data_IF_512886119844
#
_entry.id   IF_512886119844
#
_cell.length_a   1.000
_cell.length_b   1.000
_cell.length_c   1.000
_cell.angle_alpha   90.00
_cell.angle_beta   90.00
_cell.angle_gamma   90.00
#
_symmetry.space_group_name_H-M   'P 1'
#
loop_
_entity.id
_entity.type
_entity.pdbx_description
1 polymer ?
#
# COMPACT_ATOMS: atom_id res chain seq x y z
N UNK A 1 28.56 -31.98 -9.78
CA UNK A 1 27.16 -31.94 -10.34
C UNK A 1 26.33 -31.09 -9.68
N UNK A 2 26.00 -29.75 -9.56
CA UNK A 2 25.79 -28.84 -8.22
C UNK A 2 24.33 -28.49 -9.29
N UNK A 3 23.07 -29.38 -8.83
CA UNK A 3 21.61 -29.22 -9.28
C UNK A 3 21.26 -29.35 -8.14
N UNK A 4 20.40 -28.36 -7.38
CA UNK A 4 19.18 -28.03 -7.16
C UNK A 4 19.35 -26.39 -6.28
N UNK A 5 19.36 -25.26 -6.90
CA UNK A 5 19.36 -24.31 -5.75
C UNK A 5 17.80 -24.55 -6.01
N UNK A 6 16.78 -24.71 -4.68
CA UNK A 6 15.31 -24.85 -4.79
C UNK A 6 15.35 -22.88 -4.48
N UNK A 7 15.16 -22.72 -6.08
CA UNK A 7 14.66 -20.97 -6.23
C UNK A 7 12.87 -20.59 -6.13
N UNK A 8 13.03 -19.77 -5.38
CA UNK A 8 11.70 -19.60 -5.15
C UNK A 8 11.53 -18.20 -5.99
N UNK A 9 10.17 -17.67 -6.37
CA UNK A 9 9.72 -16.51 -6.86
C UNK A 9 9.35 -15.64 -5.75
N UNK A 10 9.64 -14.66 -4.79
CA UNK A 10 8.79 -14.02 -4.18
C UNK A 10 7.22 -13.36 -4.83
N UNK A 11 5.76 -13.74 -3.80
CA UNK A 11 5.14 -13.74 -4.50
C UNK A 11 4.54 -12.36 -4.52
N UNK A 12 5.28 -11.63 -3.69
CA UNK A 12 4.57 -9.77 -3.81
C UNK A 12 5.52 -9.21 -4.61
N UNK A 13 7.43 -9.64 -4.75
CA UNK A 13 7.89 -8.91 -5.63
C UNK A 13 8.18 -9.69 -6.94
N UNK A 14 7.81 -10.63 -7.21
CA UNK A 14 8.94 -11.55 -8.07
C UNK A 14 10.20 -11.75 -8.07
N UNK A 15 11.02 -11.04 -7.38
CA UNK A 15 12.27 -11.28 -7.20
C UNK A 15 12.67 -12.80 -7.01
N UNK A 16 13.81 -13.65 -7.15
CA UNK A 16 14.02 -15.07 -6.82
C UNK A 16 14.68 -15.06 -5.40
N UNK A 17 14.51 -16.10 -4.90
CA UNK A 17 15.15 -15.96 -3.36
C UNK A 17 15.61 -17.45 -3.09
N UNK A 18 16.48 -17.52 -2.47
CA UNK A 18 17.18 -18.92 -1.86
C UNK A 18 16.10 -19.55 -0.15
N UNK A 19 16.77 -21.01 -0.94
CA UNK A 19 15.96 -21.69 0.51
C UNK A 19 16.19 -21.07 2.21
N UNK A 20 17.43 -20.34 2.55
CA UNK A 20 17.31 -19.48 3.48
C UNK A 20 16.60 -18.24 3.96
N UNK A 21 15.70 -17.76 2.89
CA UNK A 21 14.62 -16.82 2.94
C UNK A 21 13.69 -17.23 4.19
N UNK A 22 13.47 -15.96 4.52
CA UNK A 22 12.11 -15.91 5.23
C UNK A 22 10.55 -16.51 4.66
N UNK A 23 10.01 -17.06 5.19
CA UNK A 23 8.69 -18.30 4.68
C UNK A 23 7.59 -17.89 5.80
N UNK A 24 6.59 -17.96 5.25
CA UNK A 24 5.05 -18.24 5.72
C UNK A 24 4.33 -19.51 5.23
N UNK A 25 3.39 -19.72 6.11
CA UNK A 25 2.27 -20.55 5.65
C UNK A 25 0.75 -20.30 5.51
N UNK A 26 0.16 -20.25 4.37
CA UNK A 26 -1.05 -19.47 3.80
C UNK A 26 -1.76 -20.62 3.30
N UNK A 27 -3.21 -21.23 3.80
CA UNK A 27 -3.63 -22.10 3.00
C UNK A 27 -2.91 -23.47 2.93
N UNK A 28 -2.56 -23.99 4.00
CA UNK A 28 -1.79 -25.06 3.61
C UNK A 28 -0.67 -25.46 2.83
N UNK A 29 0.35 -23.83 1.90
CA UNK A 29 1.06 -23.57 1.41
C UNK A 29 2.13 -23.31 1.48
N UNK A 30 3.53 -23.12 1.76
CA UNK A 30 4.74 -22.34 1.76
C UNK A 30 5.09 -21.56 0.92
N UNK A 31 5.35 -20.11 1.40
CA UNK A 31 6.07 -19.55 0.33
C UNK A 31 6.85 -18.36 1.09
N UNK A 32 7.87 -18.30 0.34
CA UNK A 32 9.11 -17.74 0.77
C UNK A 32 9.20 -16.01 -0.11
N UNK A 33 9.85 -15.60 1.08
CA UNK A 33 9.76 -14.23 1.01
C UNK A 33 11.49 -13.30 0.95
N UNK A 34 11.61 -12.72 -0.09
CA UNK A 34 13.19 -12.07 -0.59
C UNK A 34 13.80 -10.69 0.28
N UNK A 35 12.48 -10.93 1.75
CA UNK A 35 12.69 -9.53 2.59
C UNK A 35 11.64 -9.45 3.64
N UNK A 36 12.02 -9.08 5.25
CA UNK A 36 10.59 -8.97 6.45
C UNK A 36 9.78 -8.06 5.18
N UNK A 37 9.91 -6.47 4.97
CA UNK A 37 9.23 -5.76 3.76
C UNK A 37 7.59 -6.58 3.03
N UNK A 38 8.56 -7.93 2.02
CA UNK A 38 7.75 -8.88 1.51
C UNK A 38 6.78 -10.07 2.28
N UNK A 39 7.16 -10.04 3.55
CA UNK A 39 6.27 -11.06 4.28
C UNK A 39 5.73 -10.34 5.13
N UNK A 40 5.70 -8.84 5.72
CA UNK A 40 5.19 -8.01 6.16
C UNK A 40 3.52 -8.06 5.27
N UNK A 41 4.29 -7.44 4.17
CA UNK A 41 2.96 -7.09 3.01
C UNK A 41 1.82 -8.76 2.54
N UNK A 42 2.27 -9.65 2.41
CA UNK A 42 1.89 -11.24 2.19
C UNK A 42 0.78 -11.15 3.36
N UNK A 43 1.61 -11.21 4.64
CA UNK A 43 0.75 -11.63 5.95
C UNK A 43 -0.25 -10.70 6.15
N UNK A 44 -0.44 -9.19 5.74
CA UNK A 44 -1.19 -8.19 5.74
C UNK A 44 -2.63 -8.66 5.04
N UNK A 45 -2.36 -9.30 3.55
CA UNK A 45 -3.46 -8.99 2.76
C UNK A 45 -2.65 -9.75 1.96
N UNK A 46 -3.08 -11.21 2.49
CA UNK A 46 -2.27 -12.43 1.09
C UNK A 46 -2.88 -12.90 -0.05
N UNK A 47 -4.32 -12.31 -0.18
CA UNK A 47 -5.19 -12.61 -1.41
C UNK A 47 -5.18 -11.41 -2.45
N UNK A 48 -4.23 -10.25 -2.48
CA UNK A 48 -4.17 -9.80 -3.32
C UNK A 48 -2.50 -10.26 -4.32
N UNK A 49 -1.95 -11.01 -3.32
CA UNK A 49 -0.98 -11.81 -4.32
C UNK A 49 -0.92 -13.17 -4.23
N UNK A 50 -2.07 -14.15 -3.78
CA UNK A 50 -1.91 -15.32 -3.88
C UNK A 50 -3.60 -15.40 -4.43
N UNK A 51 -4.41 -15.75 -5.11
CA UNK A 51 -5.22 -16.61 -5.77
C UNK A 51 -6.02 -18.08 -4.96
N UNK A 52 -7.41 -17.47 -5.59
CA UNK A 52 -7.67 -19.14 -4.81
C UNK A 52 -7.46 -20.62 -6.24
N UNK A 53 -7.38 -21.71 -5.71
CA UNK A 53 -7.47 -22.61 -6.50
C UNK A 53 -8.20 -22.41 -7.97
N UNK A 54 -7.58 -22.00 -8.99
CA UNK A 54 -7.95 -21.91 -10.26
C UNK A 54 -8.22 -20.29 -10.32
N UNK A 55 -8.38 -19.60 -9.39
CA UNK A 55 -8.56 -18.49 -9.39
C UNK A 55 -7.17 -17.24 -9.08
N UNK A 56 -6.53 -16.81 -10.28
CA UNK A 56 -5.91 -15.91 -10.24
C UNK A 56 -5.64 -14.81 -9.33
N UNK A 57 -5.17 -14.27 -8.38
CA UNK A 57 -5.08 -13.04 -7.74
C UNK A 57 -4.97 -12.05 -8.07
N UNK A 58 -5.74 -10.37 -7.81
CA UNK A 58 -5.45 -9.06 -8.35
C UNK A 58 -4.32 -8.77 -8.78
N UNK A 59 -3.37 -8.98 -8.13
CA UNK A 59 -1.77 -8.81 -8.55
C UNK A 59 -1.27 -9.48 -10.04
N UNK A 60 -1.93 -11.18 -9.68
CA UNK A 60 -1.41 -12.21 -11.15
C UNK A 60 -2.45 -11.60 -12.09
N UNK A 61 -4.01 -10.65 -12.13
CA UNK A 61 -4.60 -10.44 -13.50
C UNK A 61 -3.99 -8.74 -13.88
N UNK A 62 -3.25 -8.82 -13.47
CA UNK A 62 -2.73 -7.40 -13.69
C UNK A 62 -3.55 -6.20 -12.93
N UNK A 63 -4.18 -6.46 -12.12
CA UNK A 63 -5.64 -5.39 -11.29
C UNK A 63 -5.00 -4.48 -10.53
N UNK A 64 -5.46 -3.34 -10.12
CA UNK A 64 -5.02 -2.56 -9.59
C UNK A 64 -5.95 -2.70 -8.06
N UNK A 65 -5.37 -2.92 -6.49
CA UNK A 65 -6.30 -3.08 -5.69
C UNK A 65 -6.07 -1.67 -4.74
N UNK A 66 -7.46 -0.39 -4.93
CA UNK A 66 -7.74 0.45 -4.59
C UNK A 66 -8.11 1.31 -3.56
N UNK A 67 -7.99 1.37 -2.38
CA UNK A 67 -7.72 1.57 -1.13
C UNK A 67 -8.11 3.05 -0.98
N UNK A 68 -9.14 3.25 0.05
CA UNK A 68 -9.27 4.86 0.50
C UNK A 68 -8.76 4.53 1.94
N UNK A 69 -8.32 5.46 2.67
CA UNK A 69 -7.84 5.72 4.15
C UNK A 69 -8.08 6.98 4.40
N UNK A 70 -8.85 7.20 5.68
CA UNK A 70 -8.67 8.09 5.86
C UNK A 70 -8.83 8.15 7.89
N UNK A 71 -7.57 8.91 7.90
CA UNK A 71 -6.74 9.42 9.28
C UNK A 71 -7.55 10.41 9.43
N UNK A 72 -7.77 10.07 10.94
CA UNK A 72 -8.50 11.35 11.94
C UNK A 72 -7.46 12.12 12.79
N UNK A 73 -7.52 12.88 12.86
CA UNK A 73 -6.36 13.75 13.80
C UNK A 73 -6.88 14.51 15.01
N UNK A 74 -6.75 15.09 16.03
CA UNK A 74 -6.86 15.39 17.14
C UNK A 74 -6.86 16.40 16.91
N UNK A 75 -6.40 17.43 15.87
CA UNK A 75 -6.58 18.72 15.86
C UNK A 75 -6.29 19.06 14.07
N UNK A 76 -6.70 20.22 14.25
CA UNK A 76 -6.55 20.90 12.42
C UNK A 76 -4.95 21.12 11.92
N UNK A 77 -5.23 20.38 10.61
CA UNK A 77 -3.87 20.29 9.91
C UNK A 77 -3.40 21.73 9.57
N UNK A 78 -2.32 22.57 9.76
CA UNK A 78 -2.11 23.84 8.98
C UNK A 78 -2.24 23.59 7.91
N UNK A 79 -2.21 25.09 7.05
CA UNK A 79 -2.51 25.02 5.63
C UNK A 79 -0.74 23.98 5.36
N UNK A 80 0.06 25.04 5.62
CA UNK A 80 1.69 24.51 5.03
C UNK A 80 2.13 22.79 5.48
N UNK A 81 1.21 22.42 6.56
CA UNK A 81 1.52 20.89 6.76
C UNK A 81 0.84 20.25 5.88
N UNK A 82 -0.43 20.63 5.71
CA UNK A 82 -1.06 20.21 4.62
C UNK A 82 -0.48 19.66 3.58
N UNK A 83 -0.32 20.74 2.39
CA UNK A 83 0.61 21.36 1.21
C UNK A 83 1.98 20.21 1.89
N UNK A 84 2.30 19.96 3.01
CA UNK A 84 3.88 19.17 2.69
C UNK A 84 3.56 17.61 2.71
N UNK A 85 2.49 17.67 3.61
CA UNK A 85 1.38 15.68 3.82
C UNK A 85 1.23 15.57 2.01
N UNK A 86 0.59 16.36 1.27
CA UNK A 86 0.05 16.16 0.09
C UNK A 86 1.37 15.78 -1.03
N UNK A 87 2.43 16.48 -0.86
CA UNK A 87 3.53 16.55 -1.70
C UNK A 87 4.22 15.41 -1.72
N UNK A 88 4.61 15.16 -0.09
CA UNK A 88 5.65 13.90 0.13
C UNK A 88 4.77 12.68 -0.22
N UNK A 89 3.21 12.61 0.42
CA UNK A 89 2.95 11.33 -0.44
C UNK A 89 2.24 11.18 -1.38
N UNK A 90 2.25 12.05 -1.96
CA UNK A 90 2.00 12.01 -4.15
C UNK A 90 3.28 11.43 -4.45
N UNK A 91 4.61 12.01 -4.31
CA UNK A 91 5.90 11.07 -4.84
C UNK A 91 5.95 9.52 -4.44
N UNK A 92 5.19 9.19 -3.53
CA UNK A 92 5.65 7.78 -3.80
C UNK A 92 4.46 7.13 -5.40
N UNK A 93 4.95 6.12 -5.29
CA UNK A 93 4.50 5.15 -6.09
C UNK A 93 3.44 4.12 -5.76
N UNK A 94 2.06 4.49 -6.36
CA UNK A 94 1.20 4.13 -5.70
C UNK A 94 0.09 5.15 -4.72
N UNK A 95 0.72 6.03 -4.57
CA UNK A 95 -0.60 6.77 -4.28
C UNK A 95 -1.20 7.44 -5.35
N UNK A 96 -2.50 7.61 -5.35
CA UNK A 96 -3.23 8.11 -6.46
C UNK A 96 -3.66 9.63 -6.31
N UNK A 97 -4.41 9.13 -4.92
CA UNK A 97 -4.97 10.88 -4.44
C UNK A 97 -4.82 11.26 -3.00
N UNK A 98 -4.57 12.68 -2.79
CA UNK A 98 -4.19 12.66 -1.35
C UNK A 98 -5.19 14.06 -1.19
N UNK A 99 -6.18 14.53 0.02
CA UNK A 99 -6.79 15.09 0.48
C UNK A 99 -6.58 15.33 1.89
N UNK A 100 -6.26 16.73 2.21
CA UNK A 100 -6.18 17.03 3.60
C UNK A 100 -7.41 18.13 4.08
N UNK A 101 -8.61 17.71 4.60
CA UNK A 101 -9.90 18.22 4.80
C UNK A 101 -9.50 18.21 6.50
N UNK A 102 -8.96 20.17 7.22
CA UNK A 102 -9.56 20.00 8.46
C UNK A 102 -8.35 19.06 9.42
N UNK A 103 -9.18 18.54 9.90
CA UNK A 103 -8.42 17.09 10.78
C UNK A 103 -8.20 15.82 9.83
N UNK A 104 -8.73 15.62 9.02
CA UNK A 104 -8.76 14.51 8.47
C UNK A 104 -7.81 14.53 7.07
N UNK A 105 -6.72 13.50 7.11
CA UNK A 105 -6.17 12.90 5.79
C UNK A 105 -6.76 11.92 5.23
N UNK A 106 -7.15 12.16 3.50
CA UNK A 106 -7.63 10.86 2.83
C UNK A 106 -6.51 10.80 1.62
N UNK A 107 -6.42 9.39 1.91
CA UNK A 107 -5.25 8.56 0.89
C UNK A 107 -5.99 7.66 -0.08
N UNK A 108 -5.74 7.78 -1.34
CA UNK A 108 -6.14 6.69 -1.74
C UNK A 108 -4.98 6.33 -2.75
N UNK A 109 -4.76 5.44 -2.09
CA UNK A 109 -3.82 4.16 -3.14
C UNK A 109 -3.85 2.83 -3.52
N UNK A 110 -3.27 2.27 -4.37
CA UNK A 110 -3.34 0.89 -4.77
C UNK A 110 -2.30 0.11 -3.86
N UNK A 111 -3.06 -0.61 -2.81
CA UNK A 111 -2.22 -1.53 -1.77
C UNK A 111 -1.15 -2.63 -2.46
N UNK A 112 -0.95 -2.99 -3.76
CA UNK A 112 -0.49 -3.83 -5.04
C UNK A 112 1.04 -3.39 -4.88
N UNK A 113 1.26 -1.76 -4.94
CA UNK A 113 2.27 -0.87 -5.26
C UNK A 113 3.03 -0.21 -3.50
N UNK A 114 2.16 0.26 -2.90
CA UNK A 114 2.34 1.08 -1.46
C UNK A 114 1.80 0.28 -0.50
N UNK A 115 2.57 0.48 0.65
CA UNK A 115 2.34 -0.84 1.90
C UNK A 115 1.96 0.46 2.88
N UNK A 116 0.85 0.24 4.07
CA UNK A 116 0.61 1.13 5.22
C UNK A 116 1.87 1.40 5.94
N UNK A 117 2.91 0.60 6.20
CA UNK A 117 4.18 1.01 7.03
C UNK A 117 4.65 2.33 5.93
N UNK A 118 5.00 2.17 4.94
CA UNK A 118 5.64 3.09 3.79
C UNK A 118 5.10 4.51 3.91
N UNK A 119 3.67 4.69 3.72
CA UNK A 119 2.31 5.82 4.34
C UNK A 119 3.07 6.46 5.75
N UNK A 120 2.91 5.52 6.56
CA UNK A 120 2.81 6.02 7.68
C UNK A 120 4.47 6.73 8.01
N UNK A 121 5.42 5.88 7.53
CA UNK A 121 6.81 6.23 7.51
C UNK A 121 6.82 7.50 6.91
N UNK A 122 6.08 7.87 5.58
CA UNK A 122 6.54 9.38 5.25
C UNK A 122 5.52 10.45 6.20
N UNK A 123 4.47 9.60 6.95
CA UNK A 123 3.55 10.73 7.31
C UNK A 123 4.41 11.52 8.61
N UNK A 124 5.17 9.77 9.38
CA UNK A 124 6.03 10.36 10.47
C UNK A 124 7.14 11.50 10.21
N UNK A 125 7.88 11.44 9.25
CA UNK A 125 8.70 11.80 8.27
C UNK A 125 8.13 13.80 8.04
N UNK A 126 7.57 13.61 7.80
CA UNK A 126 6.97 15.08 7.18
C UNK A 126 6.35 15.68 8.33
N UNK A 127 6.08 15.27 8.95
CA UNK A 127 5.19 15.43 10.95
C UNK A 127 6.78 15.74 11.56
N UNK A 128 7.72 15.46 11.41
CA UNK A 128 9.22 15.57 12.21
C UNK A 128 9.96 16.72 11.29
N UNK A 129 9.47 16.56 10.36
CA UNK A 129 10.37 17.72 9.67
C UNK A 129 9.66 18.90 9.98
N UNK A 130 8.48 19.32 10.33
CA UNK A 130 7.86 20.85 11.08
C UNK A 130 8.09 20.22 12.61
N UNK A 131 7.88 19.68 13.30
CA UNK A 131 8.20 19.18 14.45
C UNK A 131 8.45 17.80 15.03
N UNK A 132 9.07 17.72 16.05
CA UNK A 132 8.79 16.15 16.95
C UNK A 132 6.92 15.66 17.09
N UNK A 133 6.54 16.80 17.56
CA UNK A 133 5.53 16.64 18.19
C UNK A 133 4.61 16.29 17.14
N UNK A 134 4.42 16.71 16.05
CA UNK A 134 3.83 16.57 14.74
C UNK A 134 3.88 15.19 14.25
N UNK A 135 5.06 14.50 14.12
CA UNK A 135 5.08 13.52 14.11
C UNK A 135 4.67 12.54 14.90
N UNK A 136 4.52 12.66 15.81
CA UNK A 136 4.18 11.71 17.03
C UNK A 136 2.39 11.65 16.93
N UNK A 137 1.89 12.54 16.62
CA UNK A 137 0.34 12.75 16.06
C UNK A 137 -0.11 12.27 14.57
N UNK A 138 0.83 12.11 13.66
CA UNK A 138 0.34 12.01 12.52
C UNK A 138 0.61 10.01 12.67
N UNK A 139 1.45 9.60 13.57
CA UNK A 139 2.04 8.64 13.94
C UNK A 139 0.38 7.75 14.85
N UNK A 140 -0.49 8.53 15.50
CA UNK A 140 -0.92 8.20 16.28
C UNK A 140 -2.75 8.03 15.19
N UNK A 141 -2.57 9.17 14.92
CA UNK A 141 -3.61 9.12 13.77
C UNK A 141 -3.86 8.02 12.95
N UNK A 142 -2.57 7.42 12.52
CA UNK A 142 -2.14 6.19 11.65
C UNK A 142 -2.68 4.83 12.86
N UNK A 143 -2.90 4.62 13.60
CA UNK A 143 -3.40 3.92 14.49
C UNK A 143 -4.57 3.50 14.74
N UNK A 144 -5.38 4.77 14.77
CA UNK A 144 -6.88 5.14 14.69
C UNK A 144 -7.66 5.52 13.19
N UNK A 145 -6.87 4.47 12.77
CA UNK A 145 -7.71 4.76 10.95
C UNK A 145 -9.00 3.88 10.51
N UNK A 146 -9.46 4.29 9.73
CA UNK A 146 -10.54 3.92 9.04
C UNK A 146 -9.93 3.56 7.42
N UNK A 147 -10.18 1.80 7.38
CA UNK A 147 -9.66 2.02 5.55
C UNK A 147 -11.20 1.06 5.03
N UNK A 148 -11.20 1.40 3.72
CA UNK A 148 -12.50 1.30 2.82
C UNK A 148 -12.14 0.96 1.40
N UNK A 149 -11.93 -0.61 0.60
CA UNK A 149 -12.07 -0.80 -0.48
C UNK A 149 -13.09 -0.35 -1.22
N UNK A 150 -12.38 0.66 -2.12
CA UNK A 150 -12.63 0.96 -3.31
C UNK A 150 -12.89 -0.30 -4.08
N UNK A 151 -14.26 -0.65 -4.52
CA UNK A 151 -14.19 -1.68 -5.52
C UNK A 151 -14.28 -0.73 -6.81
N UNK A 152 -13.06 -1.11 -7.87
CA UNK A 152 -13.08 -0.50 -9.23
C UNK A 152 -14.24 -1.14 -9.97
N UNK A 153 -15.01 -0.27 -9.63
CA UNK A 153 -15.98 -0.20 -10.93
C UNK A 153 -15.38 1.58 -11.46
N UNK A 154 -14.21 0.93 -12.38
CA UNK A 154 -14.11 1.92 -13.25
C UNK A 154 -15.11 1.94 -14.63
N UNK A 155 -15.83 3.05 -14.22
CA UNK A 155 -16.54 3.68 -15.05
C UNK A 155 -15.62 4.36 -15.61
N UNK A 156 -15.11 4.30 -16.43
CA UNK A 156 -14.58 4.65 -18.15
C UNK A 156 -15.63 5.88 -18.48
N UNK A 157 -15.94 6.44 -18.21
CA UNK A 157 -16.79 7.92 -18.95
C UNK A 157 -15.97 9.08 -18.91
N UNK A 158 -15.13 9.08 -20.32
CA UNK A 158 -14.99 10.19 -20.64
C UNK A 158 -14.74 10.19 -22.25
N UNK A 159 -16.08 10.07 -22.87
CA UNK A 159 -16.09 10.97 -24.60
C UNK A 159 -15.46 10.24 -25.27
N UNK A 160 -15.53 9.84 -26.09
CA UNK A 160 -15.01 10.20 -27.85
C UNK A 160 -15.98 10.68 -28.29
N UNK A 161 -16.53 11.38 -28.80
CA UNK A 161 -16.39 12.65 -29.97
C UNK A 161 -18.24 12.04 -31.44
N UNK A 162 -19.04 13.18 -31.05
CA UNK A 162 -19.61 13.30 -32.29
C UNK A 162 -19.07 13.29 -33.74
N UNK A 163 -19.81 13.36 -34.77
CA UNK A 163 -19.81 13.26 -36.27
C UNK A 163 -19.35 12.10 -37.03
N UNK A 164 -19.84 11.21 -37.78
CA UNK A 164 -20.39 11.83 -39.00
C UNK A 164 -21.47 11.25 -39.11
#
# INVERSE_FOLDING_TARGET
MIRNKNIHNCPVCNMVTNLDCLSSEYRSEKFFFCSEQCLERFTANPGVYIGGRGIPSAKQRGERCIKRRTLKLDSVVPVEMAENIINDLQAMMGVIEVDVDADKINIIYDLIEVTTKQIETVLEKTGNNASKKYGEVLKRAFIHYNEETIMDNLEHNADLHSHH
#
